data_IF_114409528813
#
_entry.id   IF_114409528813
#
_cell.length_a   1.000
_cell.length_b   1.000
_cell.length_c   1.000
_cell.angle_alpha   90.00
_cell.angle_beta   90.00
_cell.angle_gamma   90.00
#
_symmetry.space_group_name_H-M   'P 1'
#
loop_
_entity.id
_entity.type
_entity.pdbx_description
1 polymer ?
#
# COMPACT_ATOMS: atom_id res chain seq x y z
N UNK A 1 17.91 -12.35 7.71
CA UNK A 1 16.47 -12.47 7.90
C UNK A 1 16.09 -12.32 9.30
N UNK A 2 17.28 -12.13 9.95
CA UNK A 2 17.13 -11.33 11.64
C UNK A 2 17.28 -9.72 11.98
N UNK A 3 17.41 -9.27 10.72
CA UNK A 3 17.54 -7.62 11.21
C UNK A 3 16.03 -7.21 10.56
N UNK A 4 14.97 -7.67 9.27
CA UNK A 4 13.82 -7.10 9.36
C UNK A 4 13.15 -7.21 10.70
N UNK A 5 13.24 -8.19 11.11
CA UNK A 5 12.37 -8.83 12.64
C UNK A 5 12.76 -7.74 13.49
N UNK A 6 13.64 -7.01 13.51
CA UNK A 6 13.86 -6.16 14.84
C UNK A 6 13.36 -4.65 14.23
N UNK A 7 13.27 -4.72 13.28
CA UNK A 7 12.60 -3.19 12.98
C UNK A 7 11.26 -2.89 12.68
N UNK A 8 11.04 -5.01 12.64
CA UNK A 8 8.84 -5.21 13.35
C UNK A 8 8.70 -4.79 14.61
N UNK A 9 9.81 -4.86 15.46
CA UNK A 9 9.65 -4.08 17.20
C UNK A 9 9.39 -2.82 17.37
N UNK A 10 9.48 -2.14 16.68
CA UNK A 10 9.39 -0.47 16.45
C UNK A 10 8.28 -0.02 15.94
N UNK A 11 7.58 -1.04 15.37
CA UNK A 11 6.32 -1.05 14.83
C UNK A 11 4.96 -1.36 15.89
N UNK A 12 5.74 -1.98 16.50
CA UNK A 12 4.65 -3.12 17.41
C UNK A 12 4.04 -1.93 18.57
N UNK A 13 4.85 -0.99 18.85
CA UNK A 13 3.83 -0.16 19.85
C UNK A 13 2.42 0.96 19.29
N UNK A 14 2.78 1.05 17.98
CA UNK A 14 1.77 2.01 17.36
C UNK A 14 1.31 0.85 16.34
N UNK A 15 0.95 -0.45 16.68
CA UNK A 15 -0.16 -1.76 16.10
C UNK A 15 -1.38 -1.11 15.87
N UNK A 16 -1.87 0.13 16.72
CA UNK A 16 -3.30 0.53 16.12
C UNK A 16 -3.68 1.05 14.93
N UNK A 17 -2.19 2.64 14.63
CA UNK A 17 -1.65 2.92 13.55
C UNK A 17 -1.74 2.19 12.28
N UNK A 18 -0.97 1.02 12.71
CA UNK A 18 -0.58 0.30 11.62
C UNK A 18 -1.58 -0.88 10.92
N UNK A 19 -2.83 -0.86 11.98
CA UNK A 19 -4.15 -1.96 11.96
C UNK A 19 -5.36 -0.76 11.31
N UNK A 20 -4.96 0.06 11.38
CA UNK A 20 -6.30 1.37 11.10
C UNK A 20 -5.97 1.62 9.61
N UNK A 21 -4.54 1.65 9.36
CA UNK A 21 -4.73 2.01 7.87
C UNK A 21 -4.82 0.82 6.85
N UNK A 22 -4.56 0.00 6.93
CA UNK A 22 -4.78 -1.47 6.04
C UNK A 22 -6.40 -1.44 6.42
N UNK A 23 -7.37 -1.21 7.27
CA UNK A 23 -8.62 -1.35 7.43
C UNK A 23 -9.66 -0.47 6.62
N UNK A 24 -8.81 1.06 6.94
CA UNK A 24 -9.22 2.61 5.63
C UNK A 24 -9.15 1.70 4.24
N UNK A 25 -7.60 1.18 3.85
CA UNK A 25 -7.74 0.77 2.48
C UNK A 25 -8.21 -0.76 2.00
N UNK A 26 -9.44 -1.24 3.17
CA UNK A 26 -9.99 -2.01 2.47
C UNK A 26 -11.49 -1.80 2.11
N UNK A 27 -11.57 -0.49 3.02
CA UNK A 27 -12.94 0.62 2.34
C UNK A 27 -12.55 1.14 1.19
N UNK A 28 -11.38 1.75 0.83
CA UNK A 28 -11.33 2.08 -0.06
C UNK A 28 -11.51 1.40 -1.67
N UNK A 29 -10.68 -0.16 -1.62
CA UNK A 29 -10.58 -0.86 -2.57
C UNK A 29 -12.07 -1.54 -3.03
N UNK A 30 -12.87 -1.64 -1.64
CA UNK A 30 -14.76 -2.17 -1.59
C UNK A 30 -15.25 -0.82 -2.34
N UNK A 31 -14.82 -0.11 -2.07
CA UNK A 31 -15.89 1.20 -2.98
C UNK A 31 -14.92 1.14 -4.49
N UNK A 32 -14.06 1.34 -4.62
CA UNK A 32 -13.45 0.98 -6.17
C UNK A 32 -13.73 0.14 -6.78
N UNK A 33 -14.07 -1.45 -6.67
CA UNK A 33 -14.92 -2.21 -6.81
C UNK A 33 -16.09 -2.05 -7.36
N UNK A 34 -17.33 -1.31 -6.49
CA UNK A 34 -18.11 -1.27 -6.95
C UNK A 34 -18.09 -0.29 -7.80
N UNK A 35 -17.36 0.58 -7.93
CA UNK A 35 -17.86 1.15 -9.50
C UNK A 35 -17.92 0.68 -10.61
N UNK A 36 -17.70 -0.21 -10.70
CA UNK A 36 -17.57 -0.86 -12.57
C UNK A 36 -18.99 -1.76 -12.45
N UNK A 37 -19.94 -2.09 -11.48
CA UNK A 37 -21.16 -2.96 -11.66
C UNK A 37 -22.14 -1.49 -11.13
N UNK A 38 -22.12 -0.88 -10.79
CA UNK A 38 -22.94 0.36 -11.12
C UNK A 38 -22.85 1.24 -12.40
N UNK A 39 -21.65 1.38 -13.07
CA UNK A 39 -21.77 1.45 -14.71
C UNK A 39 -22.30 0.56 -15.26
N UNK A 40 -21.85 -0.73 -15.21
CA UNK A 40 -22.86 -1.90 -15.76
C UNK A 40 -24.32 -1.44 -15.63
N UNK A 41 -24.92 -1.54 -14.52
CA UNK A 41 -26.24 -1.44 -14.19
C UNK A 41 -26.80 0.29 -15.13
N UNK A 42 -26.01 1.43 -15.52
CA UNK A 42 -26.40 2.34 -16.57
C UNK A 42 -26.40 1.52 -17.62
N UNK A 43 -25.67 1.01 -17.75
CA UNK A 43 -25.19 0.77 -19.92
C UNK A 43 -26.49 -0.39 -19.89
N UNK A 44 -26.65 -1.04 -19.28
CA UNK A 44 -27.57 -2.34 -19.32
C UNK A 44 -28.84 -2.57 -19.42
N UNK A 45 -29.55 -1.20 -17.73
CA UNK A 45 -30.43 -1.52 -18.05
C UNK A 45 -31.21 0.35 -17.99
N UNK A 46 -30.36 1.45 -18.03
CA UNK A 46 -31.18 2.76 -18.43
C UNK A 46 -30.65 3.10 -20.01
N UNK A 47 -29.30 2.65 -20.86
CA UNK A 47 -29.04 3.07 -21.86
C UNK A 47 -30.51 2.49 -22.66
N UNK A 48 -31.06 1.38 -22.59
CA UNK A 48 -31.44 0.72 -23.34
C UNK A 48 -33.02 1.10 -23.28
N UNK A 49 -33.43 1.71 -21.97
CA UNK A 49 -34.81 2.37 -21.82
C UNK A 49 -34.57 3.96 -21.78
N UNK A 50 -33.98 4.54 -22.11
CA UNK A 50 -33.48 5.73 -21.89
C UNK A 50 -34.20 6.61 -20.44
N UNK A 51 -34.16 5.67 -19.41
CA UNK A 51 -34.26 6.42 -18.09
C UNK A 51 -33.50 7.09 -17.35
N UNK A 52 -33.98 8.46 -17.30
CA UNK A 52 -32.92 9.27 -16.66
C UNK A 52 -33.12 9.14 -14.82
N UNK A 53 -33.96 8.29 -14.53
CA UNK A 53 -34.16 8.04 -12.99
C UNK A 53 -32.97 7.11 -13.02
N UNK A 54 -33.02 5.78 -13.27
CA UNK A 54 -31.53 5.30 -13.31
C UNK A 54 -30.18 5.12 -13.25
N UNK A 55 -30.20 6.25 -14.33
CA UNK A 55 -28.58 7.13 -14.89
C UNK A 55 -28.87 8.12 -13.56
N UNK A 56 -29.34 8.66 -13.09
CA UNK A 56 -28.84 9.82 -11.68
C UNK A 56 -28.88 8.59 -10.59
N UNK A 57 -29.96 7.78 -10.45
CA UNK A 57 -29.54 7.03 -8.86
C UNK A 57 -28.28 6.10 -9.09
N UNK A 58 -27.83 5.50 -9.98
CA UNK A 58 -26.93 4.77 -9.85
C UNK A 58 -25.13 5.59 -10.04
N UNK A 59 -25.77 7.13 -10.67
CA UNK A 59 -24.64 7.93 -10.59
C UNK A 59 -24.49 8.81 -9.38
N UNK A 60 -25.71 8.71 -8.66
CA UNK A 60 -25.56 9.10 -6.98
C UNK A 60 -24.70 8.55 -6.08
N UNK A 61 -25.27 6.90 -6.45
CA UNK A 61 -24.18 6.11 -5.87
C UNK A 61 -22.71 5.54 -6.05
N UNK A 62 -22.67 5.89 -7.29
CA UNK A 62 -21.30 6.21 -7.91
C UNK A 62 -20.46 7.31 -7.13
N UNK A 63 -20.93 8.66 -6.98
CA UNK A 63 -20.46 9.83 -6.35
C UNK A 63 -20.47 9.68 -5.03
N UNK A 64 -21.14 9.01 -4.31
CA UNK A 64 -21.11 8.69 -3.05
C UNK A 64 -20.16 7.03 -2.58
N UNK A 65 -19.75 6.35 -3.73
CA UNK A 65 -19.00 5.60 -3.29
C UNK A 65 -17.65 6.16 -3.55
N UNK A 66 -17.59 6.92 -4.56
CA UNK A 66 -16.42 7.78 -4.90
C UNK A 66 -15.63 8.57 -3.56
N UNK A 67 -16.67 9.12 -2.97
CA UNK A 67 -16.63 9.56 -1.71
C UNK A 67 -16.26 9.02 -0.48
N UNK A 68 -16.57 8.15 -0.18
CA UNK A 68 -16.23 7.56 0.64
C UNK A 68 -15.03 6.67 0.34
N UNK A 69 -14.68 6.14 -0.57
CA UNK A 69 -13.65 5.79 -0.95
C UNK A 69 -12.44 6.96 -0.22
N UNK A 70 -12.48 7.97 -1.15
CA UNK A 70 -11.68 8.74 -0.97
C UNK A 70 -11.17 9.31 0.59
N UNK A 71 -12.35 9.24 1.40
CA UNK A 71 -12.16 9.53 2.96
C UNK A 71 -11.08 7.85 3.25
N UNK A 72 -11.78 6.84 3.00
CA UNK A 72 -10.76 5.38 3.11
C UNK A 72 -9.42 6.10 2.84
N UNK A 73 -9.13 6.58 1.75
CA UNK A 73 -7.80 6.49 1.05
C UNK A 73 -7.31 7.42 1.72
N UNK A 74 -7.30 8.96 1.99
CA UNK A 74 -7.01 9.99 3.20
C UNK A 74 -6.83 9.31 4.24
N UNK A 75 -7.89 8.44 4.74
CA UNK A 75 -7.41 7.79 6.15
C UNK A 75 -6.41 7.06 6.13
N UNK A 76 -6.44 5.87 5.68
CA UNK A 76 -5.37 5.03 5.05
C UNK A 76 -4.31 5.72 5.37
N UNK A 77 -3.85 6.60 4.44
CA UNK A 77 -2.58 7.37 4.07
C UNK A 77 -2.12 8.63 5.37
N UNK A 78 -3.27 9.08 6.29
CA UNK A 78 -2.69 9.73 7.44
C UNK A 78 -2.60 8.78 8.94
N UNK A 79 -3.16 7.65 8.57
CA UNK A 79 -2.78 6.59 9.58
C UNK A 79 -1.28 6.00 9.35
N UNK A 80 -0.85 5.53 7.79
CA UNK A 80 0.20 4.93 7.35
C UNK A 80 1.72 5.60 8.03
N UNK A 81 1.33 7.22 6.96
CA UNK A 81 2.01 8.16 7.61
C UNK A 81 2.33 8.34 9.16
N UNK A 82 1.05 8.44 10.25
CA UNK A 82 1.82 8.51 11.38
C UNK A 82 2.03 7.73 12.09
N UNK A 83 2.08 6.31 11.76
CA UNK A 83 2.75 4.95 12.01
C UNK A 83 4.27 4.65 11.44
N UNK A 84 4.31 5.45 10.48
CA UNK A 84 5.92 5.52 10.08
C UNK A 84 6.75 6.33 10.86
N UNK A 85 6.05 8.05 11.08
CA UNK A 85 6.75 9.23 11.39
C UNK A 85 7.19 8.55 13.15
N UNK A 86 6.27 7.89 13.92
CA UNK A 86 6.75 7.43 14.82
C UNK A 86 7.34 6.86 15.31
N UNK A 87 7.41 5.44 14.52
CA UNK A 87 8.38 4.52 14.69
C UNK A 87 9.84 5.24 13.95
N UNK A 88 9.93 6.11 13.30
CA UNK A 88 11.02 6.58 12.74
C UNK A 88 11.60 7.69 13.88
N UNK A 89 10.93 8.29 14.64
CA UNK A 89 11.32 9.06 15.91
C UNK A 89 11.73 7.91 16.76
N UNK A 90 11.31 6.98 17.08
CA UNK A 90 11.94 6.14 18.40
C UNK A 90 13.27 5.35 17.66
N UNK A 91 13.46 5.33 16.11
CA UNK A 91 14.27 4.68 15.60
C UNK A 91 15.83 5.66 16.05
N UNK A 92 15.23 6.90 15.59
CA UNK A 92 16.48 7.93 15.51
C UNK A 92 16.67 8.66 17.05
N UNK A 93 15.75 8.04 17.76
CA UNK A 93 16.03 8.18 19.47
C UNK A 93 17.18 7.30 19.89
N UNK A 94 16.74 6.25 19.45
CA UNK A 94 17.28 4.97 20.17
C UNK A 94 18.91 4.88 19.23
N UNK A 95 19.12 5.18 18.06
CA UNK A 95 20.02 5.74 17.89
C UNK A 95 21.17 6.54 18.32
N UNK A 96 20.54 7.76 18.56
CA UNK A 96 21.10 8.99 19.01
C UNK A 96 21.72 8.62 20.49
N UNK A 97 20.73 7.80 21.42
CA UNK A 97 21.17 7.35 22.58
C UNK A 97 22.67 6.45 22.33
N UNK A 98 22.14 5.42 21.52
CA UNK A 98 23.76 4.46 21.26
C UNK A 98 24.86 5.40 20.60
N UNK A 99 24.84 6.52 19.89
CA UNK A 99 26.24 6.89 19.57
C UNK A 99 26.40 7.76 20.70
N UNK A 100 25.27 8.72 21.50
CA UNK A 100 26.24 9.37 22.69
C UNK A 100 26.27 7.74 23.92
N UNK A 101 26.34 6.60 23.67
CA UNK A 101 26.89 5.74 24.86
C UNK A 101 28.20 5.72 24.34
N UNK A 102 29.01 5.34 23.25
CA UNK A 102 30.43 4.96 22.91
C UNK A 102 31.35 6.09 23.22
N UNK A 103 32.04 5.80 23.79
CA UNK A 103 33.60 6.57 23.97
C UNK A 103 34.29 7.20 23.40
N UNK A 104 34.32 8.14 23.54
CA UNK A 104 35.47 9.53 22.35
C UNK A 104 36.01 8.50 21.78
N UNK A 105 37.27 7.98 22.32
CA UNK A 105 38.12 6.93 20.93
C UNK A 105 36.95 5.99 20.21
N UNK A 106 36.34 5.17 20.64
CA UNK A 106 35.08 5.05 19.74
C UNK A 106 34.76 6.23 18.12
N UNK A 107 33.90 7.07 18.96
CA UNK A 107 33.89 8.09 18.02
C UNK A 107 34.59 8.64 16.70
N UNK A 108 36.15 8.68 17.53
CA UNK A 108 37.32 9.02 16.55
C UNK A 108 37.09 7.87 15.04
N UNK A 109 37.25 6.31 15.51
CA UNK A 109 36.82 5.32 14.44
C UNK A 109 35.96 5.66 13.84
N UNK A 110 34.91 6.72 13.86
CA UNK A 110 33.21 6.66 13.08
C UNK A 110 33.86 7.69 12.27
N UNK A 111 33.04 7.59 10.81
CA UNK A 111 32.92 8.61 9.88
C UNK A 111 32.13 9.77 10.61
N UNK A 112 31.83 10.47 10.87
CA UNK A 112 30.80 11.74 11.21
C UNK A 112 30.01 12.06 10.55
N UNK A 113 29.98 12.01 9.01
CA UNK A 113 29.51 12.01 7.88
C UNK A 113 28.66 10.52 8.16
N UNK A 114 29.18 9.39 8.31
CA UNK A 114 28.19 8.42 8.09
C UNK A 114 27.23 8.46 9.28
N UNK A 115 27.71 8.56 10.32
CA UNK A 115 26.45 8.97 11.29
C UNK A 115 25.41 10.19 11.45
N UNK A 116 26.20 10.77 10.50
CA UNK A 116 24.84 11.85 9.96
C UNK A 116 23.28 11.30 9.12
N UNK A 117 24.47 10.58 8.51
CA UNK A 117 23.76 9.91 6.85
C UNK A 117 22.51 8.94 7.61
N UNK A 118 23.33 8.08 8.61
CA UNK A 118 22.16 6.92 9.21
C UNK A 118 20.86 7.94 10.66
N UNK A 119 21.01 8.35 10.75
CA UNK A 119 20.16 9.24 11.21
C UNK A 119 19.33 9.91 10.47
N UNK A 120 19.48 10.62 9.42
CA UNK A 120 18.69 10.83 8.53
C UNK A 120 18.01 10.45 7.51
N UNK A 121 18.95 10.12 6.30
CA UNK A 121 18.33 9.59 5.06
C UNK A 121 18.21 8.02 5.00
N UNK A 122 18.49 7.18 5.93
CA UNK A 122 18.36 5.89 6.26
C UNK A 122 16.93 5.44 7.27
N UNK A 123 16.99 6.65 8.12
CA UNK A 123 15.60 6.41 9.36
C UNK A 123 14.58 6.96 8.07
N UNK A 124 14.77 7.44 7.29
CA UNK A 124 13.69 8.30 6.48
C UNK A 124 13.44 7.28 5.22
N UNK A 125 14.47 6.65 4.36
CA UNK A 125 14.14 5.29 3.74
C UNK A 125 13.00 4.81 4.85
N UNK A 126 13.60 3.90 5.86
CA UNK A 126 12.65 3.41 6.39
C UNK A 126 11.47 3.62 6.76
N UNK A 127 11.18 4.56 7.18
CA UNK A 127 9.80 5.70 7.04
C UNK A 127 9.31 5.03 5.67
N UNK A 128 9.70 5.61 5.03
CA UNK A 128 8.87 5.23 3.15
C UNK A 128 8.23 4.03 3.17
N UNK A 129 9.80 2.54 3.48
CA UNK A 129 9.25 1.26 3.35
C UNK A 129 7.86 1.03 4.43
N UNK A 130 7.96 1.60 5.47
CA UNK A 130 6.78 1.40 6.38
C UNK A 130 5.47 1.87 5.50
N UNK A 131 5.53 2.73 5.53
CA UNK A 131 4.57 3.81 5.03
C UNK A 131 4.23 2.85 3.36
N UNK A 132 4.80 2.62 2.43
CA UNK A 132 4.36 2.37 1.63
C UNK A 132 3.69 0.56 1.24
N UNK A 133 4.61 0.23 3.21
CA UNK A 133 4.25 -1.62 2.99
C UNK A 133 2.90 -1.56 3.60
N UNK A 134 2.22 -0.61 4.49
CA UNK A 134 0.87 -0.42 4.91
C UNK A 134 -0.17 0.15 3.86
N UNK A 135 0.41 0.70 2.87
CA UNK A 135 -0.64 1.56 1.85
C UNK A 135 -0.27 0.02 0.30
N UNK A 136 0.67 -0.26 -0.33
CA UNK A 136 1.10 -0.37 -1.69
C UNK A 136 0.71 -2.34 -1.05
N UNK A 137 1.21 -2.79 0.00
CA UNK A 137 1.33 -4.01 -0.19
C UNK A 137 0.02 -4.78 0.33
N UNK A 138 -0.82 -3.85 0.91
CA UNK A 138 -2.27 -4.22 1.55
C UNK A 138 -3.42 -3.44 0.40
N UNK A 139 -3.13 -2.82 -0.95
CA UNK A 139 -3.92 -2.44 -1.98
C UNK A 139 -3.70 -3.48 -2.81
N UNK A 140 -2.39 -3.77 -3.43
CA UNK A 140 -2.61 -4.88 -4.84
C UNK A 140 -3.25 -5.81 -4.35
N UNK A 141 -2.93 -6.92 -3.24
CA UNK A 141 -3.55 -8.03 -3.21
C UNK A 141 -4.55 -7.64 -3.53
N UNK A 142 -5.83 -6.65 -2.71
CA UNK A 142 -6.82 -6.41 -2.45
C UNK A 142 -7.63 -6.10 -3.65
N UNK A 143 -7.29 -5.53 -4.42
CA UNK A 143 -7.06 -5.15 -5.85
C UNK A 143 -7.09 -6.43 -6.56
N UNK A 144 -6.50 -7.30 -6.95
CA UNK A 144 -6.23 -8.53 -7.63
C UNK A 144 -6.60 -9.25 -6.88
N UNK A 145 -7.37 -9.89 -5.64
CA UNK A 145 -8.51 -10.68 -5.53
C UNK A 145 -9.77 -10.15 -5.38
N UNK A 146 -9.90 -9.08 -5.28
CA UNK A 146 -11.32 -8.08 -5.45
C UNK A 146 -11.91 -7.97 -7.20
N UNK A 147 -10.86 -7.79 -7.73
CA UNK A 147 -11.08 -7.57 -9.24
C UNK A 147 -11.27 -8.77 -9.85
N UNK A 148 -10.71 -10.03 -9.87
CA UNK A 148 -10.68 -11.24 -9.70
C UNK A 148 -12.04 -12.17 -9.54
N UNK A 149 -12.65 -11.54 -8.27
CA UNK A 149 -13.88 -12.21 -7.42
C UNK A 149 -15.26 -11.78 -8.84
N UNK A 150 -14.80 -10.07 -8.97
CA UNK A 150 -15.86 -9.44 -9.74
C UNK A 150 -16.08 -9.77 -10.79
N UNK A 151 -14.81 -10.11 -11.62
CA UNK A 151 -14.51 -10.54 -13.06
C UNK A 151 -15.39 -12.05 -13.27
N UNK A 152 -15.22 -12.64 -12.30
CA UNK A 152 -15.78 -14.21 -12.10
C UNK A 152 -17.59 -13.84 -11.85
N UNK A 153 -18.05 -12.88 -11.05
CA UNK A 153 -19.30 -12.33 -10.72
C UNK A 153 -20.19 -11.93 -12.19
N UNK A 154 -19.24 -10.92 -12.83
CA UNK A 154 -19.86 -10.24 -13.63
C UNK A 154 -19.94 -10.39 -15.15
N UNK A 155 -18.69 -11.57 -15.69
CA UNK A 155 -18.76 -11.68 -16.64
C UNK A 155 -17.76 -12.87 -16.77
N UNK A 156 -18.44 -14.43 -16.39
CA UNK A 156 -17.90 -15.70 -16.01
C UNK A 156 -17.14 -16.00 -17.00
N UNK A 157 -18.25 -15.89 -18.43
CA UNK A 157 -17.55 -15.91 -19.76
C UNK A 157 -15.86 -15.71 -20.05
N UNK A 158 -15.81 -14.39 -19.88
CA UNK A 158 -14.42 -13.31 -20.17
C UNK A 158 -13.35 -13.46 -18.47
N UNK A 159 -14.08 -14.66 -17.95
CA UNK A 159 -12.75 -14.55 -16.86
C UNK A 159 -12.07 -14.97 -17.25
N UNK A 160 -11.72 -16.42 -17.89
CA UNK A 160 -10.92 -17.31 -18.09
C UNK A 160 -9.44 -16.50 -18.57
N UNK A 161 -9.57 -15.33 -19.55
CA UNK A 161 -8.94 -14.31 -19.78
C UNK A 161 -7.58 -13.85 -18.84
N UNK A 162 -8.06 -14.01 -17.70
CA UNK A 162 -7.42 -13.38 -16.46
C UNK A 162 -6.30 -14.98 -15.57
N UNK A 163 -7.11 -15.52 -15.89
CA UNK A 163 -5.93 -17.17 -15.87
C UNK A 163 -5.38 -17.63 -17.10
N UNK A 164 -5.32 -17.07 -18.04
CA UNK A 164 -4.16 -17.21 -19.09
C UNK A 164 -2.79 -15.92 -19.14
N UNK A 165 -3.53 -14.61 -19.12
CA UNK A 165 -2.91 -13.79 -18.66
C UNK A 165 -1.76 -13.64 -17.28
N UNK A 166 -2.72 -14.13 -16.64
CA UNK A 166 -2.16 -13.43 -14.84
C UNK A 166 -0.93 -14.71 -15.00
N UNK A 167 -0.58 -15.64 -15.64
CA UNK A 167 0.90 -16.16 -15.54
C UNK A 167 1.74 -15.65 -16.15
N UNK A 168 1.60 -15.01 -17.20
CA UNK A 168 2.28 -14.56 -18.08
C UNK A 168 2.71 -12.83 -17.40
N UNK A 169 1.72 -12.59 -17.14
CA UNK A 169 2.53 -11.07 -15.94
C UNK A 169 2.81 -11.89 -15.11
N UNK A 170 2.98 -13.00 -14.15
CA UNK A 170 3.83 -13.25 -13.28
C UNK A 170 5.51 -13.59 -13.79
N UNK A 171 5.46 -14.43 -14.73
CA UNK A 171 6.99 -14.50 -15.63
C UNK A 171 7.24 -13.32 -15.88
N UNK A 172 6.80 -12.26 -17.12
CA UNK A 172 7.01 -10.93 -16.83
C UNK A 172 8.07 -10.12 -15.67
N UNK A 173 7.02 -10.14 -14.62
CA UNK A 173 7.91 -9.66 -13.66
C UNK A 173 8.65 -10.14 -12.81
N UNK A 174 8.67 -12.13 -12.67
CA UNK A 174 10.17 -12.24 -12.39
C UNK A 174 11.18 -11.83 -12.83
N UNK A 175 10.65 -12.28 -14.52
CA UNK A 175 12.08 -11.46 -15.35
C UNK A 175 12.16 -10.44 -14.92
N UNK A 176 12.00 -9.46 -14.97
CA UNK A 176 11.78 -7.99 -14.71
C UNK A 176 12.93 -8.30 -13.59
N UNK A 177 12.48 -8.77 -12.22
CA UNK A 177 13.05 -8.54 -10.65
C UNK A 177 14.35 -9.25 -11.01
N UNK A 178 14.29 -10.42 -11.52
CA UNK A 178 15.53 -11.03 -11.64
C UNK A 178 16.69 -10.13 -12.66
N UNK A 179 16.33 -9.97 -13.72
CA UNK A 179 17.58 -8.48 -14.32
C UNK A 179 18.25 -7.64 -13.98
N UNK A 180 17.04 -6.76 -12.60
CA UNK A 180 17.21 -6.21 -11.62
C UNK A 180 18.07 -6.28 -10.91
N UNK A 181 18.17 -7.31 -10.33
CA UNK A 181 19.18 -8.01 -9.12
C UNK A 181 20.48 -8.62 -9.93
N UNK A 182 20.47 -9.15 -11.27
CA UNK A 182 21.28 -9.22 -12.09
C UNK A 182 22.59 -7.99 -12.06
N UNK A 183 21.74 -6.45 -12.63
CA UNK A 183 22.61 -5.55 -12.11
C UNK A 183 22.87 -4.83 -10.98
N UNK A 184 22.57 -4.89 -10.19
CA UNK A 184 22.56 -4.77 -8.96
C UNK A 184 23.68 -5.36 -8.05
N UNK A 185 24.11 -6.41 -8.61
CA UNK A 185 25.33 -7.33 -8.10
C UNK A 185 26.26 -7.04 -8.82
N UNK A 186 26.26 -6.49 -9.72
CA UNK A 186 27.81 -6.02 -10.40
C UNK A 186 27.89 -4.29 -10.05
#
# INVERSE_FOLDING_TARGET
MTNTLRLLRFVKPYWRLALAAPLLMLLEVAMDLVQPTLLQRIIDDALPTLDLGIILSNGGLMLAAASVGVIGGLGCTIFAMRASLRTGGDLRQTLFRKVHSLSFANLDDLDTGQLVTRLTSDVTAIEQIIQMGLRIMVRAPLLLVGSLIMSIITAPSLAWIFFAFMPLLLVLVWWVVVQIWGVLRM
#
